data_IF_659972067980
#
_entry.id   IF_659972067980
#
_cell.length_a   1.000
_cell.length_b   1.000
_cell.length_c   1.000
_cell.angle_alpha   90.00
_cell.angle_beta   90.00
_cell.angle_gamma   90.00
#
_symmetry.space_group_name_H-M   'P 1'
#
loop_
_entity.id
_entity.type
_entity.pdbx_description
1 polymer ?
#
# COMPACT_ATOMS: atom_id res chain seq x y z
N UNK A 1 -14.99 21.96 -22.54
CA UNK A 1 -13.86 20.73 -21.95
C UNK A 1 -12.53 21.29 -22.34
N UNK A 2 -12.14 22.36 -23.78
CA UNK A 2 -10.83 22.52 -23.54
C UNK A 2 -10.14 23.69 -22.56
N UNK A 3 -11.60 24.68 -22.18
CA UNK A 3 -10.52 26.00 -21.12
C UNK A 3 -10.20 24.86 -19.64
N UNK A 4 -10.92 23.72 -19.59
CA UNK A 4 -10.61 23.55 -18.35
C UNK A 4 -9.51 22.33 -18.50
N UNK A 5 -8.65 21.99 -19.21
CA UNK A 5 -7.82 21.09 -19.45
C UNK A 5 -6.64 22.03 -19.70
N UNK A 6 -6.77 22.83 -20.30
CA UNK A 6 -5.21 24.22 -20.55
C UNK A 6 -5.54 24.67 -19.13
N UNK A 7 -6.23 25.24 -18.19
CA UNK A 7 -5.90 25.68 -16.76
C UNK A 7 -5.54 25.28 -16.37
N UNK A 8 -5.19 23.45 -15.92
CA UNK A 8 -4.79 22.44 -15.29
C UNK A 8 -3.15 22.20 -16.08
N UNK A 9 -3.30 22.47 -16.93
CA UNK A 9 -2.09 22.62 -17.69
C UNK A 9 -1.06 23.44 -17.31
N UNK A 10 -1.66 24.35 -16.93
CA UNK A 10 -1.16 26.04 -16.43
C UNK A 10 -0.54 25.71 -14.81
N UNK A 11 -2.07 25.14 -14.27
CA UNK A 11 -1.85 24.75 -12.70
C UNK A 11 -0.22 23.88 -12.24
N UNK A 12 -0.49 22.58 -13.81
CA UNK A 12 0.82 21.72 -14.00
C UNK A 12 2.08 22.29 -13.79
N UNK A 13 2.51 23.23 -14.27
CA UNK A 13 3.90 24.17 -14.60
C UNK A 13 4.24 25.59 -13.56
N UNK A 14 2.84 25.36 -12.71
CA UNK A 14 3.14 26.30 -11.31
C UNK A 14 3.18 25.93 -10.29
N UNK A 15 3.23 24.82 -9.59
CA UNK A 15 2.80 24.11 -9.05
C UNK A 15 3.53 23.36 -8.29
N UNK A 16 4.59 23.61 -7.31
CA UNK A 16 5.42 22.79 -6.32
C UNK A 16 5.27 21.56 -6.75
N UNK A 17 6.29 20.93 -6.34
CA UNK A 17 5.86 19.37 -6.41
C UNK A 17 5.49 18.62 -5.00
N UNK A 18 5.63 19.38 -3.65
CA UNK A 18 5.23 19.19 -2.88
C UNK A 18 3.36 19.23 -2.90
N UNK A 19 2.84 20.69 -3.41
CA UNK A 19 1.55 20.77 -3.17
C UNK A 19 0.90 19.65 -4.77
N UNK A 20 1.92 19.14 -5.68
CA UNK A 20 1.28 18.08 -6.51
C UNK A 20 1.36 16.52 -5.15
N UNK A 21 1.84 16.52 -4.56
CA UNK A 21 2.05 15.19 -3.95
C UNK A 21 0.88 15.33 -2.88
N UNK A 22 0.73 16.59 -2.32
CA UNK A 22 -0.79 17.01 -1.65
C UNK A 22 -1.95 16.28 -1.89
N UNK A 23 -2.35 17.17 -3.34
CA UNK A 23 -3.16 16.92 -4.67
C UNK A 23 -3.31 15.55 -4.24
N UNK A 24 -2.69 14.63 -4.52
CA UNK A 24 -2.46 13.52 -4.87
C UNK A 24 -3.05 12.58 -3.63
N UNK A 25 -2.18 12.74 -2.82
CA UNK A 25 -2.65 11.98 -1.29
C UNK A 25 -4.07 12.56 -0.49
N UNK A 26 -5.02 13.74 -1.23
CA UNK A 26 -6.06 14.58 -0.61
C UNK A 26 -7.21 13.43 -1.37
N UNK A 27 -6.60 13.26 -2.79
CA UNK A 27 -7.97 12.69 -3.54
C UNK A 27 -8.09 11.26 -4.05
N UNK A 28 -6.45 11.21 -4.21
CA UNK A 28 -6.56 9.36 -4.80
C UNK A 28 -6.19 8.40 -3.40
N UNK A 29 -5.42 8.74 -2.90
CA UNK A 29 -5.19 7.82 -1.70
C UNK A 29 -6.50 7.56 -0.82
N UNK A 30 -7.23 8.23 -0.22
CA UNK A 30 -8.62 8.14 0.22
C UNK A 30 -9.43 7.15 -0.69
N UNK A 31 -9.84 7.26 -1.55
CA UNK A 31 -10.32 7.01 -2.64
C UNK A 31 -9.95 5.55 -3.01
N UNK A 32 -8.48 5.42 -2.94
CA UNK A 32 -7.70 3.94 -3.13
C UNK A 32 -7.90 2.77 -1.77
N UNK A 33 -7.97 3.49 -0.72
CA UNK A 33 -7.90 2.99 0.33
C UNK A 33 -9.34 2.54 1.03
N UNK A 34 -10.33 3.59 0.64
CA UNK A 34 -11.75 3.32 0.47
C UNK A 34 -12.29 1.73 -0.38
N UNK A 35 -11.74 2.06 -1.25
CA UNK A 35 -12.16 1.04 -2.61
C UNK A 35 -11.48 -0.51 -1.86
N UNK A 36 -10.21 -0.67 -1.99
CA UNK A 36 -10.22 -1.69 -1.23
C UNK A 36 -10.19 -2.07 0.55
N UNK A 37 -10.53 -1.20 1.60
CA UNK A 37 -11.31 -1.34 2.10
C UNK A 37 -12.73 -2.07 2.47
N UNK A 38 -13.70 -1.90 1.41
CA UNK A 38 -14.91 -2.44 0.60
C UNK A 38 -14.79 -3.93 0.18
N UNK A 39 -13.77 -3.52 -0.84
CA UNK A 39 -13.56 -4.92 -1.80
C UNK A 39 -13.00 -5.80 -1.55
N UNK A 40 -11.73 -5.72 -0.87
CA UNK A 40 -10.61 -6.25 -0.53
C UNK A 40 -10.06 -6.59 -1.13
N UNK A 41 -9.48 -7.79 -1.41
CA UNK A 41 -8.17 -8.19 -2.29
C UNK A 41 -8.60 -8.85 -3.90
N UNK A 42 -8.73 -8.30 -4.60
CA UNK A 42 -8.97 -8.29 -6.05
C UNK A 42 -8.04 -9.10 -7.22
N UNK A 43 -8.21 -9.94 -8.20
CA UNK A 43 -7.63 -10.86 -9.08
C UNK A 43 -6.25 -9.88 -9.92
N UNK A 44 -5.37 -10.27 -10.24
CA UNK A 44 -4.29 -9.46 -10.96
C UNK A 44 -4.91 -9.41 -11.95
N UNK A 45 -6.39 -10.15 -12.81
CA UNK A 45 -6.46 -9.49 -13.98
C UNK A 45 -7.51 -8.06 -13.55
N UNK A 46 -8.26 -7.64 -12.40
CA UNK A 46 -8.97 -6.99 -11.53
C UNK A 46 -7.63 -5.43 -11.52
N UNK A 47 -6.43 -5.90 -11.09
CA UNK A 47 -5.68 -5.08 -10.64
C UNK A 47 -4.99 -3.92 -11.75
N UNK A 48 -4.75 -4.92 -12.64
CA UNK A 48 -3.80 -3.74 -13.83
C UNK A 48 -4.73 -3.16 -14.51
N UNK A 49 -5.70 -2.71 -14.24
CA UNK A 49 -6.81 -1.58 -14.57
C UNK A 49 -7.04 -0.46 -13.83
N UNK A 50 -6.64 -0.70 -12.45
CA UNK A 50 -6.84 -0.04 -11.42
C UNK A 50 -5.16 0.33 -11.24
N UNK A 51 -4.49 -0.18 -11.03
CA UNK A 51 -2.80 0.27 -11.34
C UNK A 51 -2.53 1.07 -12.96
N UNK A 52 -3.27 0.86 -13.76
CA UNK A 52 -3.23 1.92 -14.88
C UNK A 52 -3.92 3.10 -14.50
N UNK A 53 -4.56 3.23 -14.37
CA UNK A 53 -5.28 4.40 -13.74
C UNK A 53 -4.64 5.02 -12.51
N UNK A 54 -3.88 4.57 -11.53
CA UNK A 54 -3.00 5.30 -10.84
C UNK A 54 -1.66 5.53 -11.32
N UNK A 55 -1.06 5.10 -12.74
CA UNK A 55 -0.21 5.53 -13.01
C UNK A 55 -0.23 6.51 -14.17
N UNK A 56 -1.65 6.52 -14.53
CA UNK A 56 -2.12 7.75 -15.48
C UNK A 56 -2.11 9.06 -14.72
N UNK A 57 -2.67 9.33 -13.17
CA UNK A 57 -3.23 9.74 -12.34
C UNK A 57 -1.58 10.71 -12.22
N UNK A 58 -0.50 9.97 -11.76
CA UNK A 58 0.60 10.40 -11.52
C UNK A 58 1.49 11.01 -12.73
N UNK A 59 1.13 10.21 -14.21
CA UNK A 59 1.62 11.13 -15.26
C UNK A 59 0.65 12.53 -15.34
N UNK A 60 -0.40 12.64 -15.30
CA UNK A 60 -1.11 13.58 -15.53
C UNK A 60 -0.53 15.17 -14.32
N UNK A 61 -0.13 14.45 -13.03
CA UNK A 61 0.08 15.34 -11.77
C UNK A 61 1.74 15.75 -11.70
N UNK A 62 2.76 14.32 -12.49
CA UNK A 62 3.71 15.31 -12.00
C UNK A 62 4.61 14.69 -13.81
N UNK A 63 4.20 15.23 -14.65
CA UNK A 63 4.46 15.66 -15.50
C UNK A 63 5.25 17.11 -15.51
N UNK A 64 6.81 17.28 -15.87
CA UNK A 64 7.54 16.00 -17.04
C UNK A 64 8.61 15.71 -16.85
N UNK A 65 8.53 15.37 -15.68
CA UNK A 65 9.81 15.02 -14.65
C UNK A 65 9.71 13.29 -14.69
N UNK A 66 8.17 12.81 -14.92
CA UNK A 66 8.17 11.01 -15.13
C UNK A 66 8.26 10.64 -16.65
N UNK A 67 10.14 10.41 -17.30
CA UNK A 67 9.90 8.93 -18.44
C UNK A 67 9.28 7.92 -17.84
N UNK A 68 9.12 6.84 -18.69
CA UNK A 68 8.19 5.40 -18.40
C UNK A 68 9.66 4.57 -17.41
N UNK A 69 10.60 4.52 -17.38
CA UNK A 69 11.50 4.25 -15.92
C UNK A 69 11.71 4.93 -15.19
N UNK A 70 11.78 6.18 -14.87
CA UNK A 70 11.84 7.18 -13.66
C UNK A 70 10.04 7.25 -12.93
N UNK A 71 9.35 6.53 -13.48
CA UNK A 71 7.89 7.05 -12.62
C UNK A 71 7.85 5.75 -11.79
N UNK A 72 8.61 4.96 -11.18
CA UNK A 72 8.58 4.06 -10.05
C UNK A 72 9.24 4.93 -9.06
N UNK A 73 10.35 4.81 -9.41
CA UNK A 73 11.51 6.11 -8.22
C UNK A 73 11.20 7.28 -8.27
N UNK A 74 9.66 7.86 -8.62
CA UNK A 74 9.42 9.29 -8.63
C UNK A 74 8.29 8.84 -7.35
N UNK A 75 7.44 8.00 -7.24
CA UNK A 75 6.94 7.52 -6.24
C UNK A 75 7.04 7.80 -5.06
N UNK A 76 8.57 7.25 -4.51
CA UNK A 76 9.08 6.83 -3.52
C UNK A 76 9.73 8.61 -2.98
N UNK A 77 10.03 9.17 -3.91
CA UNK A 77 10.33 11.08 -3.55
C UNK A 77 9.18 11.95 -3.65
N UNK A 78 8.02 11.24 -3.77
CA UNK A 78 6.59 11.65 -3.63
C UNK A 78 5.98 11.40 -2.78
N UNK A 79 6.58 10.32 -1.90
CA UNK A 79 5.86 9.62 -0.63
C UNK A 79 4.70 8.92 -0.91
N UNK A 80 4.34 8.34 -1.98
CA UNK A 80 3.30 8.15 -2.74
C UNK A 80 3.40 6.37 -2.63
N UNK A 81 2.71 5.57 -1.96
CA UNK A 81 2.67 3.81 -1.69
C UNK A 81 2.31 3.58 -3.43
N UNK A 82 2.90 2.84 -3.81
CA UNK A 82 1.75 1.57 -4.94
C UNK A 82 1.00 0.76 -4.72
N UNK A 83 0.00 0.62 -5.38
CA UNK A 83 -1.41 -0.06 -4.97
C UNK A 83 -1.03 -1.32 -4.43
N UNK A 84 0.12 -2.46 -4.69
CA UNK A 84 0.14 -3.33 -3.47
C UNK A 84 0.77 -2.95 -2.22
N UNK A 85 1.35 -1.82 -2.30
CA UNK A 85 1.52 -1.53 -0.89
C UNK A 85 0.77 -0.69 0.04
N UNK A 86 -0.19 0.14 -0.91
CA UNK A 86 -1.50 0.67 -0.21
C UNK A 86 -2.48 -0.61 0.35
N UNK A 87 -2.53 -1.84 -0.57
CA UNK A 87 -3.08 -3.16 -0.75
C UNK A 87 -2.88 -3.35 1.34
N UNK A 88 -1.32 -3.87 1.12
CA UNK A 88 -0.64 -4.41 2.52
C UNK A 88 -1.40 -3.44 3.67
N UNK A 89 -0.85 -2.20 3.44
CA UNK A 89 -0.82 -1.17 4.52
C UNK A 89 -2.50 -0.93 5.09
N UNK A 90 -3.60 -1.00 3.88
CA UNK A 90 -4.56 -1.09 4.31
C UNK A 90 -5.37 -1.91 5.17
N UNK A 91 -4.58 -3.31 5.42
CA UNK A 91 -5.17 -4.88 5.50
C UNK A 91 -4.44 -5.18 6.73
N UNK A 92 -2.69 -4.46 6.44
CA UNK A 92 -2.11 -4.58 8.07
C UNK A 92 -3.27 -3.60 9.01
N UNK A 93 -3.17 -2.42 9.11
CA UNK A 93 -3.13 -1.42 9.77
C UNK A 93 -4.64 -2.07 10.29
N UNK A 94 -5.72 -2.14 9.52
CA UNK A 94 -7.22 -2.40 10.21
C UNK A 94 -7.37 -4.36 11.19
N UNK A 95 -6.33 -4.92 10.67
CA UNK A 95 -6.14 -6.27 11.66
C UNK A 95 -4.51 -6.22 12.12
N UNK A 96 -4.00 -5.35 12.02
CA UNK A 96 -2.39 -5.42 13.38
C UNK A 96 -2.95 -5.99 14.48
N UNK A 97 -3.93 -5.21 15.43
CA UNK A 97 -4.43 -5.54 16.77
C UNK A 97 -5.30 -6.40 17.41
N UNK A 98 -5.71 -7.28 16.15
CA UNK A 98 -6.62 -7.63 16.21
C UNK A 98 -6.75 -9.75 16.25
N UNK A 99 -6.72 -10.18 17.74
CA UNK A 99 -6.11 -11.16 18.72
C UNK A 99 -6.48 -12.49 17.55
N UNK A 100 -7.57 -12.49 16.93
CA UNK A 100 -8.00 -13.18 16.23
C UNK A 100 -6.45 -13.77 15.07
N UNK A 101 -5.66 -13.24 14.72
CA UNK A 101 -5.03 -13.09 13.21
C UNK A 101 -3.21 -13.27 14.21
N UNK A 102 -3.64 -12.89 15.41
CA UNK A 102 -1.91 -13.13 16.46
C UNK A 102 -2.10 -14.07 16.95
N UNK A 103 -2.67 -15.45 16.74
CA UNK A 103 -2.59 -16.74 17.18
C UNK A 103 -0.64 -16.79 17.14
N UNK A 104 0.41 -16.61 18.00
CA UNK A 104 1.42 -17.51 18.37
C UNK A 104 1.66 -18.48 17.85
N UNK A 105 2.76 -19.25 17.00
CA UNK A 105 3.08 -20.90 16.27
C UNK A 105 3.83 -20.53 17.93
N UNK A 106 2.94 -21.42 18.83
CA UNK A 106 3.98 -22.26 20.08
C UNK A 106 4.63 -23.45 19.78
N UNK A 107 5.50 -23.53 18.67
CA UNK A 107 6.36 -24.90 18.87
C UNK A 107 6.70 -25.21 20.54
N UNK A 108 7.36 -26.47 20.76
CA UNK A 108 7.57 -26.49 21.97
C UNK A 108 9.02 -26.02 21.98
N UNK A 109 10.01 -26.17 20.87
CA UNK A 109 11.65 -25.98 20.69
C UNK A 109 11.38 -24.22 20.92
N UNK A 110 12.07 -23.54 21.49
CA UNK A 110 12.58 -21.89 21.14
C UNK A 110 13.49 -21.74 19.80
N UNK A 111 12.42 -21.73 19.40
CA UNK A 111 12.95 -21.04 18.07
C UNK A 111 13.24 -19.33 17.81
N UNK A 112 14.18 -19.40 17.80
CA UNK A 112 14.95 -17.69 17.39
C UNK A 112 14.03 -16.98 16.71
N UNK A 113 12.32 -17.30 16.11
CA UNK A 113 11.59 -16.79 15.45
C UNK A 113 10.20 -17.02 15.88
N UNK A 114 9.45 -16.21 17.04
CA UNK A 114 8.17 -16.80 17.09
C UNK A 114 7.57 -15.84 15.71
N UNK A 115 6.72 -16.58 14.76
CA UNK A 115 5.63 -16.30 13.56
C UNK A 115 4.34 -16.87 13.83
N UNK A 116 3.09 -15.74 13.84
CA UNK A 116 1.88 -16.17 14.07
C UNK A 116 1.66 -17.21 12.72
N UNK A 117 0.57 -17.78 13.09
CA UNK A 117 0.27 -18.89 12.13
C UNK A 117 -0.80 -18.48 11.55
N UNK A 118 0.21 -19.20 10.33
CA UNK A 118 -0.87 -18.82 9.13
C UNK A 118 -1.28 -20.00 8.55
N UNK A 119 -2.61 -20.08 8.13
CA UNK A 119 -3.08 -22.03 7.91
C UNK A 119 -2.67 -22.30 6.85
N UNK A 120 -2.14 -23.74 6.23
CA UNK A 120 -1.55 -23.79 5.27
C UNK A 120 -2.90 -24.19 4.29
N UNK A 121 -2.69 -23.07 3.44
CA UNK A 121 -3.16 -23.63 2.35
C UNK A 121 -2.60 -23.49 0.46
N UNK A 122 -3.14 -24.39 -0.23
CA UNK A 122 -2.81 -24.54 -1.46
C UNK A 122 -3.27 -23.59 -2.48
N UNK A 123 -4.46 -23.37 -2.41
CA UNK A 123 -5.68 -22.73 -3.28
C UNK A 123 -6.01 -21.42 -3.39
N UNK A 124 -5.85 -20.80 -4.55
CA UNK A 124 -5.61 -19.16 -4.73
C UNK A 124 -6.50 -18.42 -3.66
N UNK A 125 -7.88 -19.31 -4.11
CA UNK A 125 -8.75 -18.86 -3.08
C UNK A 125 -9.01 -18.65 -1.81
N UNK A 126 -8.21 -19.76 -0.93
CA UNK A 126 -8.14 -19.54 0.55
C UNK A 126 -6.90 -18.67 0.76
N UNK A 127 -5.85 -18.54 -0.45
CA UNK A 127 -4.67 -17.62 -0.02
C UNK A 127 -5.42 -15.88 -0.26
N UNK A 128 -6.83 -15.81 -0.51
CA UNK A 128 -7.28 -14.36 -0.51
C UNK A 128 -8.14 -14.32 0.51
N UNK A 129 -8.28 -15.25 1.57
CA UNK A 129 -8.78 -15.25 2.51
C UNK A 129 -7.95 -14.26 3.95
N UNK A 130 -8.77 -13.17 4.76
CA UNK A 130 -7.79 -12.51 6.09
C UNK A 130 -7.47 -12.91 6.75
N UNK A 131 -7.92 -14.17 7.35
CA UNK A 131 -7.05 -15.23 7.95
C UNK A 131 -5.97 -15.92 7.38
N UNK A 132 -5.56 -15.80 6.12
CA UNK A 132 -4.67 -16.69 5.74
C UNK A 132 -3.71 -14.68 5.92
N UNK A 133 -4.02 -13.67 4.56
CA UNK A 133 -3.08 -13.10 4.31
C UNK A 133 -2.45 -12.46 4.99
N UNK A 134 -3.76 -11.64 6.84
CA UNK A 134 -3.00 -11.10 7.88
C UNK A 134 -1.65 -11.39 8.27
N UNK A 135 -1.83 -13.12 8.53
CA UNK A 135 -0.60 -13.55 9.84
C UNK A 135 0.44 -13.87 8.66
N UNK A 136 -0.13 -14.11 7.15
CA UNK A 136 1.10 -13.87 6.40
C UNK A 136 1.60 -12.31 6.06
N UNK A 137 1.16 -11.41 6.19
CA UNK A 137 1.55 -10.16 5.93
C UNK A 137 2.04 -9.48 6.93
N UNK A 138 1.76 -10.02 8.24
CA UNK A 138 2.58 -9.38 9.39
C UNK A 138 3.91 -10.11 9.85
N UNK A 139 3.82 -11.59 9.16
CA UNK A 139 4.90 -12.26 9.62
C UNK A 139 5.79 -12.02 8.47
N UNK A 140 5.37 -11.33 7.07
CA UNK A 140 6.84 -10.96 6.12
C UNK A 140 7.37 -9.38 6.44
N UNK A 141 6.53 -8.51 7.82
CA UNK A 141 7.25 -7.55 8.37
C UNK A 141 8.68 -7.40 8.69
N UNK A 142 9.50 -7.02 8.99
CA UNK A 142 10.73 -7.23 9.97
C UNK A 142 10.14 -7.03 11.53
N UNK A 143 10.95 -7.89 12.29
CA UNK A 143 10.65 -8.29 13.61
C UNK A 143 10.32 -6.39 14.40
N UNK A 144 11.25 -5.83 14.68
CA UNK A 144 10.82 -4.23 14.50
C UNK A 144 9.47 -4.07 14.00
N UNK A 145 8.84 -4.10 13.58
CA UNK A 145 7.51 -3.74 13.21
C UNK A 145 6.32 -4.58 13.50
N UNK A 146 6.35 -5.97 14.19
CA UNK A 146 5.25 -6.55 14.34
C UNK A 146 5.42 -6.59 15.48
N UNK A 147 5.84 -5.89 16.70
CA UNK A 147 5.74 -5.69 18.10
C UNK A 147 5.36 -4.36 18.41
N UNK A 148 4.15 -3.37 17.64
CA UNK A 148 4.40 -1.82 17.76
C UNK A 148 3.12 -2.09 19.01
N UNK A 149 3.31 -1.10 20.25
CA UNK A 149 1.80 -0.97 21.28
C UNK A 149 1.03 0.29 20.77
N UNK A 150 1.97 1.16 20.68
CA UNK A 150 0.73 2.06 19.74
C UNK A 150 0.22 2.56 18.71
N UNK A 151 -1.05 2.01 18.20
CA UNK A 151 -2.08 2.37 16.97
C UNK A 151 -1.14 4.13 15.99
N UNK A 152 -0.62 4.70 16.19
CA UNK A 152 -0.22 5.48 15.16
C UNK A 152 0.83 5.77 15.36
N UNK A 153 2.06 5.03 16.26
CA UNK A 153 3.04 4.64 15.85
C UNK A 153 3.12 3.38 14.60
N UNK A 154 2.56 2.10 15.13
CA UNK A 154 2.23 1.55 13.72
C UNK A 154 1.81 1.69 12.23
N UNK A 155 0.93 2.66 12.35
CA UNK A 155 0.56 3.14 11.29
C UNK A 155 1.52 4.21 10.40
N UNK A 156 2.56 4.62 11.22
CA UNK A 156 3.20 6.03 10.99
C UNK A 156 4.47 4.92 10.36
N UNK A 157 5.27 3.65 10.93
CA UNK A 157 6.14 3.17 10.67
C UNK A 157 5.94 1.77 9.79
N UNK A 158 4.99 0.97 9.73
CA UNK A 158 4.41 0.49 8.44
C UNK A 158 4.79 1.36 7.20
N UNK A 159 3.79 2.58 7.68
CA UNK A 159 3.83 3.67 6.07
C UNK A 159 5.18 4.05 5.53
N UNK A 160 6.48 4.17 6.59
CA UNK A 160 7.40 4.32 6.21
C UNK A 160 8.36 3.07 5.46
N UNK A 161 8.20 1.90 6.21
CA UNK A 161 8.27 0.77 5.65
C UNK A 161 8.04 0.25 4.15
N UNK A 162 7.16 -0.14 4.18
CA UNK A 162 6.14 0.06 2.18
C UNK A 162 6.61 0.97 1.77
N UNK A 163 7.02 2.38 2.01
CA UNK A 163 7.35 3.29 1.65
C UNK A 163 8.98 3.54 0.44
N UNK A 164 10.16 2.74 1.52
CA UNK A 164 11.47 2.18 1.26
C UNK A 164 11.10 0.77 0.47
N UNK A 165 10.16 -0.06 0.44
CA UNK A 165 9.82 -0.72 -0.06
C UNK A 165 8.98 -1.06 -1.28
N UNK A 166 8.79 0.31 -1.63
CA UNK A 166 8.10 -0.06 -2.80
C UNK A 166 8.67 -0.39 -3.89
N UNK A 167 8.90 -2.04 -4.08
CA UNK A 167 9.62 -2.54 -5.42
C UNK A 167 7.99 -2.29 -6.53
N UNK A 168 8.77 -2.34 -7.51
CA UNK A 168 8.01 -2.29 -8.89
C UNK A 168 7.17 -3.63 -8.91
#
# INVERSE_FOLDING_TARGET
MNVLSYKFHFLKKILPIWIKSLIYKTICDPVMRYGIGTYGITTESNKKPIISIQKKILKSTFYPYTTRCQREDNMKQYKILSFDNILKYVIITRHYYNEKYRNLNRTQYNTRHIIYRTPNINNNYGKAKINYQVPYMINNLPRQLRNIPTEKKMKKEIQKHLLQNNKI
#
